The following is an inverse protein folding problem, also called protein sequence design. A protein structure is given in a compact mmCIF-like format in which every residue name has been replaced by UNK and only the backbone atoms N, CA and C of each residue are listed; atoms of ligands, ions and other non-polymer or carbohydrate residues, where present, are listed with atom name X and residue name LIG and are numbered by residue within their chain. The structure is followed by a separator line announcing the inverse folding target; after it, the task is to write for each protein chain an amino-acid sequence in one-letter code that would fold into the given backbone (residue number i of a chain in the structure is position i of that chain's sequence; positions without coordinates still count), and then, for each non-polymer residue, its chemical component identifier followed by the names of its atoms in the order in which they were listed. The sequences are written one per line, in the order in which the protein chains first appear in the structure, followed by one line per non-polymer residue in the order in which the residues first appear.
data_IF_248638381075
#
_entry.id   IF_248638381075
#
_cell.length_a   1.000
_cell.length_b   1.000
_cell.length_c   1.000
_cell.angle_alpha   90.00
_cell.angle_beta   90.00
_cell.angle_gamma   90.00
#
_symmetry.space_group_name_H-M   'P 1'
#
loop_
_entity.id
_entity.type
_entity.pdbx_description
1 polymer ?
#
# COMPACT_ATOMS: atom_id res chain seq x y z
N UNK A 1 9.89 5.83 11.76
CA UNK A 1 8.79 4.99 11.37
C UNK A 1 8.21 6.43 10.68
N UNK A 2 7.10 6.07 9.59
CA UNK A 2 6.16 6.66 8.78
C UNK A 2 4.97 5.96 8.18
N UNK A 3 3.78 6.71 8.68
CA UNK A 3 2.35 6.57 8.35
C UNK A 3 2.22 6.78 7.18
N UNK A 4 0.78 6.09 7.00
CA UNK A 4 0.03 6.06 5.46
C UNK A 4 -0.98 6.03 6.09
N UNK A 5 -2.34 7.22 5.41
CA UNK A 5 -3.54 7.41 6.28
C UNK A 5 -4.36 8.00 5.00
N UNK A 6 -5.76 7.26 5.31
CA UNK A 6 -6.56 7.98 4.09
C UNK A 6 -6.57 9.52 4.28
N UNK A 7 -6.16 10.01 3.12
CA UNK A 7 -6.55 11.75 3.18
C UNK A 7 -7.81 12.44 3.56
N UNK A 8 -8.86 11.60 3.77
CA UNK A 8 -10.01 12.01 3.94
C UNK A 8 -10.42 12.04 5.57
N UNK A 9 -9.06 11.36 5.97
CA UNK A 9 -9.47 11.45 7.64
C UNK A 9 -9.59 12.71 8.36
N UNK A 10 -10.16 12.64 9.42
CA UNK A 10 -10.08 13.56 10.42
C UNK A 10 -8.97 14.00 10.95
N UNK A 11 -8.32 15.72 10.65
CA UNK A 11 -7.37 16.28 11.01
C UNK A 11 -7.02 15.86 12.46
N UNK A 12 -7.92 15.88 13.52
CA UNK A 12 -7.29 15.01 14.88
C UNK A 12 -7.29 13.97 14.78
N UNK A 13 -7.30 12.93 13.80
CA UNK A 13 -6.81 11.72 13.44
C UNK A 13 -4.79 11.43 13.28
N UNK A 14 -5.30 12.50 11.94
CA UNK A 14 -3.90 12.98 11.62
C UNK A 14 -2.66 13.81 12.43
N UNK A 15 -3.16 14.56 13.42
CA UNK A 15 -2.55 15.26 14.37
C UNK A 15 -2.15 14.07 15.56
N UNK A 16 -3.02 13.14 16.23
CA UNK A 16 -2.89 12.40 16.56
C UNK A 16 -1.54 11.50 16.16
N UNK A 17 -1.54 10.79 15.13
CA UNK A 17 -1.19 10.11 14.62
C UNK A 17 0.45 10.26 14.22
N UNK A 18 0.60 11.80 14.01
CA UNK A 18 1.92 12.52 14.16
C UNK A 18 2.49 12.44 15.39
N UNK A 19 1.79 12.08 16.45
CA UNK A 19 2.78 12.12 17.62
C UNK A 19 3.57 11.00 18.19
N UNK A 20 3.46 9.78 17.13
CA UNK A 20 3.84 8.73 17.16
C UNK A 20 4.63 8.02 15.91
N UNK A 21 4.80 8.68 15.43
CA UNK A 21 5.66 9.30 13.57
C UNK A 21 6.48 9.85 13.15
N UNK A 22 7.62 10.01 12.36
CA UNK A 22 8.34 10.81 11.78
C UNK A 22 7.56 11.73 10.92
N UNK A 23 6.91 11.04 10.12
CA UNK A 23 5.77 11.69 9.25
C UNK A 23 5.20 10.99 8.60
N UNK A 24 3.59 11.82 8.35
CA UNK A 24 2.22 11.14 7.83
C UNK A 24 2.06 11.37 6.21
N UNK A 25 1.83 10.79 5.56
CA UNK A 25 1.46 10.96 4.03
C UNK A 25 0.11 10.47 3.83
N UNK A 26 -0.47 11.40 3.46
CA UNK A 26 -1.74 11.50 3.51
C UNK A 26 -2.07 10.79 1.82
N UNK A 27 -3.37 9.71 1.80
CA UNK A 27 -3.26 8.89 0.64
C UNK A 27 -4.39 9.09 -0.24
N UNK A 28 -4.66 9.22 -1.65
CA UNK A 28 -5.50 9.28 -2.42
C UNK A 28 -4.91 8.83 -3.55
N UNK A 29 -6.14 7.66 -3.78
CA UNK A 29 -5.71 7.00 -5.41
C UNK A 29 -6.90 7.30 -6.17
N UNK A 30 -7.64 9.19 -5.93
CA UNK A 30 -8.55 9.29 -7.16
C UNK A 30 -8.40 9.32 -8.46
N UNK A 31 -9.89 8.83 -8.78
CA UNK A 31 -9.66 8.40 -10.37
C UNK A 31 -9.11 6.67 -10.95
N UNK A 32 -8.51 5.83 -9.90
CA UNK A 32 -7.81 4.48 -9.71
C UNK A 32 -8.81 3.77 -9.39
N UNK A 33 -9.65 4.05 -8.42
CA UNK A 33 -10.67 2.78 -7.86
C UNK A 33 -11.36 3.62 -7.01
N UNK A 34 -12.39 3.08 -6.94
CA UNK A 34 -14.10 3.49 -6.74
C UNK A 34 -13.90 4.08 -5.41
N UNK A 35 -14.62 4.92 -5.31
CA UNK A 35 -14.83 5.65 -3.81
C UNK A 35 -15.02 5.37 -2.52
N UNK A 36 -15.09 4.05 -2.22
CA UNK A 36 -14.77 3.53 -1.34
C UNK A 36 -13.46 3.33 -0.64
N UNK A 37 -12.35 2.66 -1.51
CA UNK A 37 -11.55 2.38 -1.19
C UNK A 37 -10.26 3.32 -2.28
N UNK A 38 -11.16 4.43 -2.49
CA UNK A 38 -9.78 5.17 -3.35
C UNK A 38 -9.09 6.24 -1.67
N UNK A 39 -9.03 5.62 -1.09
CA UNK A 39 -8.10 6.52 0.30
C UNK A 39 -7.44 5.14 0.97
N UNK A 40 -7.42 3.85 0.71
CA UNK A 40 -7.23 2.87 0.96
C UNK A 40 -5.41 2.82 0.43
N UNK A 41 -4.50 2.31 1.31
CA UNK A 41 -3.06 2.11 0.85
C UNK A 41 -3.11 0.73 1.04
N UNK A 42 -3.56 0.17 1.50
CA UNK A 42 -3.20 -1.53 1.48
C UNK A 42 -3.30 -2.37 0.52
N UNK A 43 -4.34 -1.74 -0.86
CA UNK A 43 -4.48 -2.19 -2.04
C UNK A 43 -4.18 -1.95 -3.12
N UNK A 44 -2.64 -1.01 -2.59
CA UNK A 44 -1.56 -0.09 -3.58
C UNK A 44 -0.48 -0.72 -3.14
N UNK A 45 -0.12 -1.59 -2.07
CA UNK A 45 1.13 -1.80 -0.74
C UNK A 45 0.72 -3.07 -0.40
N UNK A 46 1.77 -3.88 -0.65
CA UNK A 46 1.90 -5.03 0.74
C UNK A 46 3.37 -4.75 1.22
N UNK A 47 3.86 -4.99 2.60
CA UNK A 47 4.46 -4.56 3.71
C UNK A 47 4.98 -6.16 4.33
N UNK A 48 6.02 -6.39 4.64
CA UNK A 48 6.12 -7.47 5.63
C UNK A 48 7.43 -6.40 6.65
N UNK A 49 8.32 -7.32 7.36
CA UNK A 49 9.14 -7.11 8.04
C UNK A 49 10.69 -6.77 7.26
N UNK A 50 10.84 -6.80 6.24
CA UNK A 50 11.47 -6.98 5.24
C UNK A 50 11.58 -6.07 3.88
N UNK A 51 10.62 -6.17 3.61
CA UNK A 51 10.48 -5.57 2.07
C UNK A 51 9.05 -4.63 1.56
N UNK A 52 8.64 -3.94 1.09
CA UNK A 52 7.92 -2.86 1.18
C UNK A 52 7.49 -3.08 -0.77
N UNK A 53 6.48 -3.80 -1.01
CA UNK A 53 6.31 -3.75 -2.72
C UNK A 53 5.00 -2.86 -3.03
N UNK A 54 5.14 -2.11 -3.64
CA UNK A 54 3.84 -1.00 -4.01
C UNK A 54 3.38 -1.32 -5.93
N UNK A 55 2.27 -1.29 -5.91
CA UNK A 55 1.61 -1.25 -7.54
C UNK A 55 1.99 -0.14 -8.16
N UNK A 56 2.75 -0.69 -9.37
CA UNK A 56 3.19 0.61 -10.74
C UNK A 56 2.44 1.70 -10.73
N UNK A 57 0.86 1.78 -10.52
CA UNK A 57 -0.03 2.76 -10.71
C UNK A 57 0.00 3.28 -9.52
N UNK A 58 0.19 3.43 -8.61
CA UNK A 58 0.05 3.94 -7.31
C UNK A 58 0.68 5.61 -7.08
N UNK A 59 -0.10 6.73 -6.63
CA UNK A 59 -0.13 8.09 -6.48
C UNK A 59 1.38 8.28 -6.68
N UNK A 60 1.58 9.55 -7.92
CA UNK A 60 3.03 10.00 -8.07
C UNK A 60 3.33 10.34 -6.50
N UNK A 61 2.64 11.29 -6.18
CA UNK A 61 2.97 11.80 -4.55
C UNK A 61 3.30 10.81 -3.56
N UNK A 62 3.69 9.24 -3.81
CA UNK A 62 3.69 8.39 -2.30
C UNK A 62 5.14 8.20 -3.26
N UNK A 63 5.41 8.03 -4.16
CA UNK A 63 6.68 7.85 -4.41
C UNK A 63 7.87 8.89 -4.49
N UNK A 64 7.01 9.67 -4.55
CA UNK A 64 8.13 11.53 -4.14
C UNK A 64 8.41 11.46 -2.64
N UNK A 65 7.21 10.79 -1.74
CA UNK A 65 7.40 10.83 -0.67
C UNK A 65 8.41 10.21 -0.04
N UNK A 66 8.23 8.53 -0.60
CA UNK A 66 9.05 7.79 -0.59
C UNK A 66 10.53 7.63 -1.09
N UNK A 67 10.53 8.29 -1.69
CA UNK A 67 12.07 9.13 -2.39
C UNK A 67 12.63 10.10 -1.61
N UNK A 68 11.75 10.81 -0.96
CA UNK A 68 12.68 12.06 -0.09
C UNK A 68 13.26 11.62 0.98
N UNK A 69 12.20 10.61 1.65
CA UNK A 69 12.53 10.05 3.14
C UNK A 69 13.39 8.64 2.76
N UNK A 70 13.86 8.45 1.72
CA UNK A 70 15.09 7.15 1.23
C UNK A 70 14.34 5.53 1.58
N UNK A 71 13.27 5.68 1.63
CA UNK A 71 12.68 4.22 1.68
C UNK A 71 12.68 3.24 0.90
N UNK A 72 13.04 2.27 0.64
CA UNK A 72 13.57 0.86 -0.21
C UNK A 72 12.08 0.57 0.06
N UNK A 73 11.73 0.30 -1.49
CA UNK A 73 10.55 -0.16 -2.13
C UNK A 73 11.02 -0.85 -3.42
N UNK A 74 10.39 -2.33 -3.55
CA UNK A 74 10.18 -2.52 -5.11
C UNK A 74 8.74 -1.92 -5.58
N UNK A 75 8.55 -2.12 -6.99
CA UNK A 75 7.36 -2.27 -7.97
C UNK A 75 7.04 -3.45 -7.48
N UNK A 76 5.42 -3.87 -7.90
CA UNK A 76 4.79 -4.89 -8.37
C UNK A 76 4.73 -5.23 -9.72
N UNK A 77 3.94 -6.08 -10.45
CA UNK A 77 3.92 -6.63 -11.87
C UNK A 77 2.39 -5.66 -12.36
N UNK A 78 1.71 -5.86 -11.79
CA UNK A 78 0.45 -5.59 -11.95
C UNK A 78 -0.20 -4.35 -11.46
N UNK A 79 -1.07 -3.08 -12.46
CA UNK A 79 -1.61 -1.97 -11.86
C UNK A 79 -3.28 -2.40 -11.31
N UNK A 80 -3.29 -1.83 -10.30
CA UNK A 80 -4.71 -1.35 -9.53
C UNK A 80 -5.73 -1.18 -10.27
N UNK A 81 -6.82 -1.54 -10.08
CA UNK A 81 -7.92 -1.25 -10.81
C UNK A 81 -9.29 -0.83 -9.77
N UNK A 82 -10.43 -0.89 -10.64
CA UNK A 82 -11.90 -1.07 -9.80
C UNK A 82 -12.53 -2.22 -9.64
N UNK A 83 -12.06 -3.60 -10.63
CA UNK A 83 -12.49 -4.33 -10.17
C UNK A 83 -11.81 -5.41 -8.80
N UNK A 84 -13.05 -6.11 -8.16
CA UNK A 84 -13.05 -6.53 -7.01
C UNK A 84 -11.21 -7.55 -7.54
N UNK A 85 -11.40 -7.90 -8.55
CA UNK A 85 -9.77 -8.86 -8.96
C UNK A 85 -8.71 -7.83 -9.10
N UNK A 86 -8.80 -6.74 -9.39
CA UNK A 86 -7.30 -5.51 -9.29
C UNK A 86 -7.25 -4.86 -8.34
N UNK A 87 -8.32 -4.87 -7.67
CA UNK A 87 -8.30 -3.66 -5.96
C UNK A 87 -7.32 -4.75 -4.89
N UNK A 88 -7.48 -6.24 -5.14
CA UNK A 88 -6.83 -7.11 -4.34
C UNK A 88 -5.65 -7.49 -4.41
N UNK A 89 -4.98 -7.18 -5.80
CA UNK A 89 -3.36 -7.24 -5.53
C UNK A 89 -2.54 -7.54 -4.54
N UNK A 90 -2.97 -6.33 -4.37
CA UNK A 90 -2.02 -5.86 -2.83
C UNK A 90 -1.71 -6.06 -1.88
N UNK A 91 -3.17 -6.35 -1.28
CA UNK A 91 -3.58 -6.74 -0.20
C UNK A 91 -3.53 -8.07 0.50
N UNK A 92 -2.59 -8.16 0.88
CA UNK A 92 -1.61 -9.54 1.70
C UNK A 92 -1.12 -9.32 2.40
N UNK A 93 -1.24 -10.26 3.12
CA UNK A 93 -0.64 -10.26 4.73
C UNK A 93 0.39 -11.70 5.00
N UNK A 94 1.62 -11.18 5.17
CA UNK A 94 2.79 -12.45 5.98
C UNK A 94 3.04 -11.93 7.23
N UNK A 95 3.39 -13.46 7.59
CA UNK A 95 3.74 -13.58 8.55
C UNK A 95 5.30 -14.93 8.33
N UNK A 96 6.10 -14.92 9.77
CA UNK A 96 7.20 -15.79 8.95
C UNK A 96 6.97 -17.36 8.97
N UNK A 97 5.82 -17.61 9.11
CA UNK A 97 5.02 -18.86 8.98
C UNK A 97 3.63 -19.55 7.67
N UNK A 98 3.12 -17.96 7.05
CA UNK A 98 2.08 -18.12 6.80
C UNK A 98 2.03 -16.55 5.86
N UNK A 99 1.31 -17.03 4.90
CA UNK A 99 0.96 -15.79 3.47
C UNK A 99 -0.83 -16.08 3.47
N UNK A 100 -0.95 -15.10 3.82
CA UNK A 100 -2.88 -14.57 3.68
C UNK A 100 -3.11 -14.05 2.04
N UNK A 101 -3.76 -14.53 1.63
CA UNK A 101 -4.58 -13.43 0.79
C UNK A 101 -5.62 -13.63 -0.44
N UNK A 102 -6.35 -12.97 -1.13
CA UNK A 102 -7.40 -13.83 -1.52
C UNK A 102 -7.40 -14.75 -2.83
N UNK A 103 -7.84 -15.51 -2.94
CA UNK A 103 -7.07 -17.04 -3.23
C UNK A 103 -6.88 -16.86 -4.83
N UNK A 104 -5.82 -16.71 -5.31
CA UNK A 104 -5.44 -16.24 -7.13
C UNK A 104 -5.47 -15.05 -7.66
N UNK A 105 -5.39 -14.53 -6.31
CA UNK A 105 -5.20 -12.77 -6.81
C UNK A 105 -4.15 -11.92 -6.38
N UNK A 106 -2.67 -12.47 -5.22
CA UNK A 106 -1.70 -11.58 -5.48
C UNK A 106 -1.12 -11.57 -6.46
N UNK A 107 -0.74 -9.94 -6.66
CA UNK A 107 0.75 -9.89 -7.55
C UNK A 107 1.68 -10.60 -7.77
N UNK A 108 2.10 -11.13 -8.84
CA UNK A 108 3.19 -12.70 -8.70
C UNK A 108 4.68 -11.70 -8.14
N UNK A 109 5.09 -10.56 -8.17
CA UNK A 109 5.92 -10.12 -7.17
C UNK A 109 6.05 -10.43 -6.15
N UNK A 110 4.85 -10.35 -5.10
CA UNK A 110 4.06 -10.88 -3.68
C UNK A 110 4.38 -12.50 -3.31
N UNK A 111 3.52 -12.87 -4.59
CA UNK A 111 3.53 -14.47 -4.96
C UNK A 111 5.05 -15.15 -4.39
N UNK A 112 6.12 -14.51 -5.41
CA UNK A 112 7.32 -15.26 -5.60
C UNK A 112 8.24 -14.56 -4.42
N UNK A 113 7.61 -13.16 -4.07
CA UNK A 113 8.74 -13.27 -2.62
C UNK A 113 8.12 -13.80 -1.63
N UNK A 114 6.48 -14.23 -1.36
CA UNK A 114 6.38 -14.81 0.22
C UNK A 114 6.44 -16.23 -0.42
N UNK A 115 7.22 -16.99 -1.32
CA UNK A 115 7.16 -18.11 -1.33
C UNK A 115 8.46 -18.84 -1.20
N UNK A 116 9.56 -18.17 -1.14
CA UNK A 116 10.82 -18.51 -0.67
C UNK A 116 11.20 -18.23 0.80
#
# INVERSE_FOLDING_TARGET
MYAIIDQRSPEVVKNNLAKYVDDVFEFSSENITYNSISGHPDIFMFQDSKKLIIAPNSPKNLFDFLNKKKVNYALGIKDVGESLEESSRYNCYSTKDYFFSNQGKPDESIQNYCAN
#
